data_IF_530139670610
#
_entry.id   IF_530139670610
#
_cell.length_a   1.000
_cell.length_b   1.000
_cell.length_c   1.000
_cell.angle_alpha   90.00
_cell.angle_beta   90.00
_cell.angle_gamma   90.00
#
_symmetry.space_group_name_H-M   'P 1'
#
loop_
_entity.id
_entity.type
_entity.pdbx_description
1 polymer ?
#
# COMPACT_ATOMS: atom_id res chain seq x y z
N UNK A 1 74.15 -24.05 -8.96
CA UNK A 1 73.49 -23.15 -7.91
C UNK A 1 72.97 -22.22 -8.73
N UNK A 2 71.31 -22.57 -8.67
CA UNK A 2 70.70 -21.71 -9.56
C UNK A 2 69.21 -21.62 -8.77
N UNK A 3 68.79 -20.61 -7.61
CA UNK A 3 67.72 -20.91 -7.12
C UNK A 3 66.37 -20.10 -8.23
N UNK A 4 65.31 -20.90 -7.96
CA UNK A 4 64.38 -20.51 -8.59
C UNK A 4 63.40 -19.71 -8.02
N UNK A 5 62.97 -18.65 -7.83
CA UNK A 5 61.90 -18.19 -6.79
C UNK A 5 60.45 -18.25 -7.70
N UNK A 6 60.05 -18.93 -7.15
CA UNK A 6 58.39 -19.03 -7.40
C UNK A 6 57.72 -18.07 -6.76
N UNK A 7 57.39 -16.78 -7.49
CA UNK A 7 56.34 -15.60 -6.98
C UNK A 7 55.18 -16.12 -6.98
N UNK A 8 54.17 -16.94 -6.44
CA UNK A 8 52.42 -17.42 -6.29
C UNK A 8 51.80 -15.50 -5.05
N UNK A 9 51.32 -14.96 -6.45
CA UNK A 9 50.33 -13.92 -6.79
C UNK A 9 49.38 -14.92 -6.45
N UNK A 10 48.64 -15.04 -4.87
CA UNK A 10 47.99 -15.50 -4.44
C UNK A 10 46.37 -14.15 -5.03
N UNK A 11 45.82 -14.25 -5.83
CA UNK A 11 44.47 -13.38 -5.94
C UNK A 11 43.56 -13.53 -5.06
N UNK A 12 43.38 -12.60 -4.01
CA UNK A 12 42.25 -12.60 -2.64
C UNK A 12 41.05 -12.02 -3.89
N UNK A 13 40.40 -12.67 -4.30
CA UNK A 13 38.94 -12.35 -4.66
C UNK A 13 38.15 -11.91 -3.80
N UNK A 14 38.66 -10.56 -3.30
CA UNK A 14 37.24 -9.93 -2.18
C UNK A 14 35.89 -9.66 -2.83
N UNK A 15 34.91 -10.98 -1.86
CA UNK A 15 34.00 -10.76 -2.02
C UNK A 15 32.96 -9.67 -2.05
N UNK A 16 31.76 -9.42 -3.10
CA UNK A 16 31.14 -8.25 -3.01
C UNK A 16 30.91 -7.61 -1.47
N UNK A 17 31.17 -6.92 -0.97
CA UNK A 17 30.09 -6.38 0.35
C UNK A 17 28.91 -5.81 -0.55
N UNK A 18 27.79 -6.47 0.18
CA UNK A 18 26.43 -6.17 0.31
C UNK A 18 26.39 -5.29 1.27
N UNK A 19 25.13 -4.03 1.04
CA UNK A 19 24.64 -3.46 1.74
C UNK A 19 23.24 -4.50 2.89
N UNK A 20 23.29 -4.31 3.87
CA UNK A 20 22.35 -4.78 4.52
C UNK A 20 20.78 -5.10 4.00
N UNK A 21 20.49 -3.95 3.49
CA UNK A 21 19.44 -3.48 2.29
C UNK A 21 19.49 -4.28 1.46
N UNK A 22 20.44 -4.60 0.46
CA UNK A 22 20.61 -5.69 -0.67
C UNK A 22 20.41 -6.99 -0.32
N UNK A 23 21.04 -7.42 1.12
CA UNK A 23 21.17 -8.56 1.50
C UNK A 23 19.23 -9.25 1.52
N UNK A 24 18.76 -8.13 2.46
CA UNK A 24 17.29 -8.15 2.41
C UNK A 24 16.67 -8.22 1.63
N UNK A 25 16.52 -7.47 0.14
CA UNK A 25 15.91 -7.20 -0.92
C UNK A 25 16.41 -8.83 -1.80
N UNK A 26 17.04 -9.22 -1.42
CA UNK A 26 17.45 -10.74 -2.08
C UNK A 26 16.76 -11.80 -1.30
N UNK A 27 16.90 -11.78 0.25
CA UNK A 27 16.07 -12.77 0.73
C UNK A 27 14.76 -12.70 0.77
N UNK A 28 14.45 -11.23 0.50
CA UNK A 28 12.62 -11.01 -0.09
C UNK A 28 12.33 -11.34 -1.26
N UNK A 29 13.06 -10.88 -1.92
CA UNK A 29 12.35 -11.89 -3.27
C UNK A 29 12.65 -13.37 -3.76
N UNK A 30 13.47 -14.17 -2.80
CA UNK A 30 13.37 -15.37 -3.21
C UNK A 30 12.44 -15.87 -2.19
N UNK A 31 11.80 -15.47 -1.05
CA UNK A 31 10.45 -15.75 -0.47
C UNK A 31 9.93 -15.40 -1.36
N UNK A 32 9.24 -14.13 -1.98
CA UNK A 32 8.48 -13.43 -2.41
C UNK A 32 8.06 -14.64 -3.76
N UNK A 33 9.23 -14.74 -4.56
CA UNK A 33 9.07 -16.02 -5.87
C UNK A 33 8.05 -17.18 -5.14
N UNK A 34 8.70 -17.68 -4.16
CA UNK A 34 8.35 -18.83 -4.11
C UNK A 34 6.77 -19.10 -3.28
N UNK A 35 6.56 -17.99 -2.55
CA UNK A 35 5.09 -17.50 -2.43
C UNK A 35 4.04 -17.59 -3.23
N UNK A 36 4.73 -16.61 -4.35
CA UNK A 36 3.80 -16.04 -5.74
C UNK A 36 3.71 -17.82 -6.15
N UNK A 37 4.50 -18.34 -6.68
CA UNK A 37 4.57 -19.77 -6.94
C UNK A 37 3.51 -20.89 -6.40
N UNK A 38 3.23 -21.05 -5.04
CA UNK A 38 2.10 -21.39 -4.70
C UNK A 38 0.62 -21.00 -5.09
N UNK A 39 0.50 -19.82 -5.16
CA UNK A 39 -0.87 -18.62 -5.35
C UNK A 39 -0.73 -19.40 -6.95
N UNK A 40 -0.05 -19.52 -7.67
CA UNK A 40 0.33 -19.30 -9.44
C UNK A 40 -0.05 -20.71 -9.52
N UNK A 41 0.23 -21.77 -8.81
CA UNK A 41 0.48 -23.58 -9.00
C UNK A 41 -1.13 -23.59 -9.25
N UNK A 42 -1.03 -24.39 -10.83
CA UNK A 42 -2.58 -24.54 -11.55
C UNK A 42 -3.27 -25.31 -10.64
N UNK A 43 -4.50 -24.87 -10.42
CA UNK A 43 -5.86 -26.06 -10.11
C UNK A 43 -6.04 -27.10 -10.73
N UNK A 44 -5.27 -27.31 -11.80
CA UNK A 44 -5.86 -27.94 -12.64
C UNK A 44 -6.20 -29.51 -13.00
N UNK A 45 -6.89 -29.55 -12.88
CA UNK A 45 -7.99 -30.63 -13.51
C UNK A 45 -7.35 -31.34 -15.20
N UNK A 46 -6.64 -29.82 -16.08
CA UNK A 46 -6.33 -30.28 -16.59
C UNK A 46 -4.91 -30.94 -16.55
N UNK A 47 -3.81 -31.23 -15.76
CA UNK A 47 -2.22 -31.72 -15.90
C UNK A 47 -2.63 -33.00 -15.11
N UNK A 48 -3.48 -33.47 -15.10
CA UNK A 48 -3.85 -34.62 -13.81
C UNK A 48 -3.20 -35.79 -15.08
N UNK A 49 -2.28 -35.91 -16.36
CA UNK A 49 -1.25 -37.16 -16.54
C UNK A 49 -0.47 -37.57 -15.84
N UNK A 50 0.24 -36.71 -15.50
CA UNK A 50 2.03 -36.94 -14.88
C UNK A 50 2.00 -36.36 -13.36
N UNK A 51 1.50 -36.09 -12.83
CA UNK A 51 2.25 -35.44 -11.29
C UNK A 51 1.50 -35.90 -10.29
N UNK A 52 1.95 -35.99 -9.25
CA UNK A 52 2.03 -36.43 -8.02
C UNK A 52 1.01 -35.97 -7.66
N UNK A 53 -0.27 -36.35 -6.95
CA UNK A 53 -1.09 -36.15 -6.26
C UNK A 53 -0.69 -34.89 -4.96
N UNK A 54 -0.85 -33.54 -5.05
CA UNK A 54 -0.42 -33.25 -4.09
C UNK A 54 -0.97 -33.37 -2.85
N UNK A 55 -0.50 -33.26 -1.51
CA UNK A 55 -1.67 -33.88 -0.62
C UNK A 55 -2.16 -32.36 -0.21
N UNK A 56 -3.94 -32.27 0.15
CA UNK A 56 -4.59 -30.76 0.02
C UNK A 56 -3.87 -30.41 1.67
N UNK A 57 -3.66 -31.09 2.77
CA UNK A 57 -3.66 -30.82 3.66
C UNK A 57 -2.06 -30.24 4.14
N UNK A 58 -1.08 -31.21 3.41
CA UNK A 58 0.43 -30.68 2.63
C UNK A 58 0.54 -29.27 2.14
N UNK A 59 -0.31 -28.94 1.26
CA UNK A 59 -0.60 -27.99 0.24
C UNK A 59 -0.66 -26.55 1.46
N UNK A 60 -2.04 -26.81 2.54
CA UNK A 60 -3.17 -25.87 2.98
C UNK A 60 -1.66 -25.65 4.32
N UNK A 61 -0.82 -26.27 4.82
CA UNK A 61 -0.04 -26.09 5.90
C UNK A 61 1.56 -25.25 5.69
N UNK A 62 1.44 -25.58 4.13
CA UNK A 62 2.61 -25.05 3.28
C UNK A 62 2.46 -23.27 3.41
N UNK A 63 0.65 -23.15 2.95
CA UNK A 63 0.29 -21.80 2.49
C UNK A 63 0.32 -21.14 3.91
N UNK A 64 -0.08 -21.66 5.23
CA UNK A 64 -0.07 -20.65 6.24
C UNK A 64 1.57 -21.01 7.07
N UNK A 65 2.52 -21.69 6.64
CA UNK A 65 3.88 -21.74 6.88
C UNK A 65 4.34 -20.46 6.16
N UNK A 66 3.67 -20.19 5.09
CA UNK A 66 4.30 -18.72 3.92
C UNK A 66 3.78 -17.95 4.97
N UNK A 67 2.72 -17.85 5.52
CA UNK A 67 1.76 -16.26 6.21
C UNK A 67 2.62 -16.14 7.36
N UNK A 68 2.93 -17.30 8.18
CA UNK A 68 3.82 -16.82 9.34
C UNK A 68 5.06 -16.87 9.38
N UNK A 69 5.56 -17.46 7.97
CA UNK A 69 7.05 -16.67 7.50
C UNK A 69 6.72 -15.24 7.45
N UNK A 70 6.21 -14.70 6.24
CA UNK A 70 5.75 -13.24 6.49
C UNK A 70 5.58 -12.58 7.70
N UNK A 71 4.67 -12.96 8.55
CA UNK A 71 5.20 -12.12 9.68
C UNK A 71 6.13 -12.24 10.86
N UNK A 72 7.35 -13.18 10.64
CA UNK A 72 8.61 -13.56 11.18
C UNK A 72 9.60 -12.59 10.66
N UNK A 73 9.77 -12.34 9.13
CA UNK A 73 10.49 -11.95 8.40
C UNK A 73 10.11 -10.31 8.16
N UNK A 74 8.90 -10.04 8.45
CA UNK A 74 8.67 -8.40 8.64
C UNK A 74 8.72 -7.59 9.78
N UNK A 75 8.34 -8.80 10.56
CA UNK A 75 8.22 -8.25 12.38
C UNK A 75 9.54 -7.46 12.87
N UNK A 76 9.77 -6.91 13.54
CA UNK A 76 10.75 -5.87 13.75
C UNK A 76 11.33 -5.24 12.85
N UNK A 77 11.39 -5.22 11.58
CA UNK A 77 11.62 -4.67 10.58
C UNK A 77 11.68 -2.96 10.70
N UNK A 78 12.33 -2.12 10.40
CA UNK A 78 12.21 -0.62 10.05
C UNK A 78 10.74 -0.56 8.84
N UNK A 79 11.05 0.76 9.18
CA UNK A 79 9.62 1.30 7.95
C UNK A 79 10.16 1.24 6.45
N UNK A 80 11.50 1.57 6.34
CA UNK A 80 12.30 1.52 4.65
C UNK A 80 12.12 0.08 4.23
N UNK A 81 12.20 -1.14 5.13
CA UNK A 81 12.44 -2.45 4.54
C UNK A 81 10.75 -2.70 4.46
N UNK A 82 10.28 -2.67 5.50
CA UNK A 82 8.68 -2.77 5.36
C UNK A 82 7.85 -2.20 3.75
N UNK A 83 8.59 -1.10 3.63
CA UNK A 83 7.89 -0.16 2.83
C UNK A 83 8.45 -0.96 1.12
N UNK A 84 9.72 -1.30 1.48
CA UNK A 84 10.47 -2.45 0.24
C UNK A 84 9.36 -3.89 -0.20
N UNK A 85 9.23 -4.44 1.45
CA UNK A 85 8.07 -5.80 0.49
C UNK A 85 7.10 -5.37 0.47
N UNK A 86 6.03 -4.13 0.76
CA UNK A 86 5.04 -4.09 0.38
C UNK A 86 5.14 -3.75 -1.09
N UNK A 87 5.72 -2.73 -1.71
CA UNK A 87 6.16 -2.21 -3.07
C UNK A 87 6.97 -3.31 -4.04
N UNK A 88 7.10 -4.24 -3.11
CA UNK A 88 7.62 -5.46 -4.46
C UNK A 88 6.89 -6.16 -4.65
N UNK A 89 6.99 -6.41 -6.59
CA UNK A 89 6.20 -7.31 -7.29
C UNK A 89 4.32 -6.86 -7.17
N UNK A 90 3.57 -7.41 -6.89
CA UNK A 90 1.82 -6.65 -6.85
C UNK A 90 1.87 -6.41 -5.29
N UNK A 91 2.62 -6.93 -4.60
CA UNK A 91 2.43 -6.57 -3.34
C UNK A 91 2.02 -7.44 -1.90
N UNK A 92 2.89 -7.15 -0.74
CA UNK A 92 2.58 -8.73 0.45
C UNK A 92 1.34 -8.60 0.67
N UNK A 93 0.60 -7.53 0.71
CA UNK A 93 -0.92 -7.61 1.02
C UNK A 93 -1.63 -8.46 0.07
N UNK A 94 -1.71 -8.24 -1.33
CA UNK A 94 -2.16 -9.01 -1.71
C UNK A 94 -2.05 -9.94 -2.10
N UNK A 95 -0.53 -10.53 -1.74
CA UNK A 95 -0.13 -11.86 -1.33
C UNK A 95 -0.39 -12.71 -0.40
N UNK A 96 -1.03 -11.91 0.41
CA UNK A 96 -0.93 -12.71 1.85
C UNK A 96 -3.04 -13.15 1.81
N UNK A 97 -3.64 -12.23 0.62
CA UNK A 97 -5.17 -12.31 0.54
C UNK A 97 -5.17 -13.04 -0.55
N UNK A 98 -4.45 -13.53 -1.54
CA UNK A 98 -4.35 -14.04 -2.64
C UNK A 98 -4.10 -16.28 -2.10
N UNK A 99 -3.04 -16.03 -0.81
CA UNK A 99 -2.62 -16.95 -0.32
C UNK A 99 -4.09 -17.67 0.55
N UNK A 100 -4.53 -16.86 0.92
CA UNK A 100 -5.65 -16.78 1.65
C UNK A 100 -6.45 -17.76 1.26
N UNK A 101 -7.30 -16.80 -0.09
CA UNK A 101 -8.12 -17.71 -1.14
C UNK A 101 -7.74 -18.54 -1.93
N UNK A 102 -6.44 -19.30 -1.84
CA UNK A 102 -6.01 -20.56 -2.34
C UNK A 102 -6.13 -21.23 -1.04
N UNK A 103 -5.82 -21.08 0.47
CA UNK A 103 -6.27 -22.01 1.32
C UNK A 103 -7.70 -22.25 1.39
N UNK A 104 -8.43 -21.20 1.20
CA UNK A 104 -9.91 -21.45 1.46
C UNK A 104 -10.27 -22.20 0.35
N UNK A 105 -10.22 -22.68 -0.48
CA UNK A 105 -10.09 -23.58 -1.72
C UNK A 105 -9.95 -24.65 -1.12
N UNK A 106 -8.27 -25.17 -0.72
CA UNK A 106 -8.10 -26.26 -0.12
C UNK A 106 -9.25 -26.90 0.93
N UNK A 107 -9.31 -25.75 1.93
CA UNK A 107 -10.48 -25.89 3.13
C UNK A 107 -11.64 -26.62 2.75
N UNK A 108 -12.69 -25.88 1.43
CA UNK A 108 -13.64 -26.50 1.07
C UNK A 108 -13.55 -27.79 0.49
N UNK A 109 -12.18 -28.40 -0.25
CA UNK A 109 -12.15 -29.67 -0.46
C UNK A 109 -12.21 -30.54 0.52
N UNK A 110 -11.93 -30.65 1.66
CA UNK A 110 -11.21 -31.20 2.52
C UNK A 110 -12.11 -31.27 3.77
N UNK A 111 -12.64 -30.35 3.69
CA UNK A 111 -13.70 -30.40 4.91
C UNK A 111 -15.06 -31.21 4.77
N UNK A 112 -15.43 -31.91 3.65
CA UNK A 112 -15.96 -33.40 3.82
C UNK A 112 -15.76 -34.16 4.62
N UNK A 113 -14.75 -34.29 5.35
CA UNK A 113 -14.35 -35.37 6.15
C UNK A 113 -13.72 -35.13 7.66
N UNK A 114 -13.66 -33.37 8.01
CA UNK A 114 -13.16 -33.78 9.86
C UNK A 114 -13.76 -31.67 10.05
N UNK A 115 -13.49 -31.37 11.37
CA UNK A 115 -13.64 -30.44 12.10
C UNK A 115 -13.35 -29.23 11.40
N UNK A 116 -13.78 -27.83 11.33
CA UNK A 116 -13.72 -26.86 10.58
C UNK A 116 -11.94 -25.80 11.67
N UNK A 117 -11.34 -26.89 12.28
CA UNK A 117 -10.13 -26.23 12.56
C UNK A 117 -9.06 -25.73 12.10
N UNK A 118 -8.86 -26.09 10.54
CA UNK A 118 -8.06 -25.55 9.80
C UNK A 118 -8.17 -24.50 9.03
N UNK A 119 -9.63 -24.05 8.73
CA UNK A 119 -9.87 -22.81 8.04
C UNK A 119 -9.68 -21.87 9.09
N UNK A 120 -9.88 -21.93 10.68
CA UNK A 120 -9.75 -21.03 11.75
C UNK A 120 -8.06 -20.42 11.65
N UNK A 121 -7.48 -21.52 11.07
CA UNK A 121 -5.59 -21.38 11.68
C UNK A 121 -5.32 -20.24 10.26
N UNK A 122 -6.01 -21.21 9.29
CA UNK A 122 -5.69 -19.97 7.97
C UNK A 122 -6.32 -18.54 8.06
N UNK A 123 -7.48 -18.16 8.61
CA UNK A 123 -8.02 -17.05 9.01
C UNK A 123 -6.99 -16.36 9.95
N UNK A 124 -6.53 -16.69 10.91
CA UNK A 124 -5.64 -16.15 11.98
C UNK A 124 -4.30 -16.10 11.50
N UNK A 125 -3.45 -16.12 10.91
CA UNK A 125 -2.16 -16.91 10.00
C UNK A 125 -2.50 -15.40 9.22
N UNK A 126 -3.56 -15.36 8.13
CA UNK A 126 -3.80 -14.29 7.21
C UNK A 126 -3.91 -12.94 8.03
N UNK A 127 -4.54 -12.80 8.92
CA UNK A 127 -4.58 -11.44 9.93
C UNK A 127 -3.38 -10.90 10.40
N UNK A 128 -2.57 -11.75 11.30
CA UNK A 128 -1.41 -11.60 11.41
C UNK A 128 -0.31 -11.54 10.63
N UNK A 129 -0.33 -11.73 9.49
CA UNK A 129 0.18 -11.51 8.08
C UNK A 129 -0.39 -9.79 7.93
N UNK A 130 -0.85 -9.60 7.92
CA UNK A 130 -1.75 -8.45 7.29
C UNK A 130 -1.26 -7.16 8.32
N UNK A 131 -1.29 -7.71 9.25
CA UNK A 131 -1.28 -6.41 10.84
C UNK A 131 -0.09 -6.20 10.81
N UNK A 132 0.74 -7.84 11.10
CA UNK A 132 2.44 -7.28 10.53
C UNK A 132 2.55 -6.34 9.29
N UNK A 133 2.49 -6.57 8.57
CA UNK A 133 2.50 -5.50 7.05
C UNK A 133 1.79 -4.00 7.56
N UNK A 134 1.32 -3.96 8.18
CA UNK A 134 0.60 -2.65 8.57
C UNK A 134 1.01 -2.14 9.58
N UNK A 135 1.50 -2.59 10.82
CA UNK A 135 1.88 -2.05 11.75
C UNK A 135 3.18 -0.91 11.65
N UNK A 136 3.23 -0.09 12.03
CA UNK A 136 4.53 0.71 12.23
C UNK A 136 5.09 0.86 10.34
N UNK A 137 3.81 1.23 9.69
CA UNK A 137 4.23 0.85 8.22
C UNK A 137 3.41 1.36 7.76
N UNK A 138 3.50 2.95 7.28
CA UNK A 138 2.39 3.79 6.86
C UNK A 138 2.32 3.72 5.26
N UNK A 139 3.43 2.76 4.64
CA UNK A 139 2.63 2.70 2.79
C UNK A 139 2.27 1.03 3.10
N UNK A 140 2.04 0.32 4.18
CA UNK A 140 1.08 -0.71 4.31
C UNK A 140 -0.15 -0.42 4.38
N UNK A 141 -0.08 0.80 5.26
CA UNK A 141 -1.61 1.08 5.60
C UNK A 141 -2.29 1.84 4.23
N UNK A 142 -1.25 2.47 3.55
CA UNK A 142 -2.30 3.10 2.42
C UNK A 142 -2.45 2.19 1.32
N UNK A 143 -2.13 0.97 0.96
CA UNK A 143 -2.14 0.27 0.31
C UNK A 143 -3.53 -0.69 0.87
N UNK A 144 -3.84 -0.71 1.53
CA UNK A 144 -4.54 -1.88 2.20
C UNK A 144 -6.16 -1.69 1.55
N UNK A 145 -6.79 -0.70 0.69
CA UNK A 145 -7.62 -0.20 0.07
C UNK A 145 -7.36 -0.56 -1.31
N UNK A 146 -6.50 -0.27 -2.22
CA UNK A 146 -6.17 -1.01 -3.38
C UNK A 146 -5.88 -2.76 -3.04
N UNK A 147 -5.02 -3.05 -1.81
CA UNK A 147 -5.11 -4.54 -1.80
C UNK A 147 -6.65 -5.53 -1.68
N UNK A 148 -7.21 -4.26 -1.71
CA UNK A 148 -8.51 -4.86 -1.26
C UNK A 148 -8.74 -5.63 0.11
N UNK A 149 -8.06 -5.18 1.34
CA UNK A 149 -7.86 -5.70 2.78
C UNK A 149 -9.50 -5.41 3.24
N UNK A 150 -10.01 -3.99 2.95
CA UNK A 150 -11.27 -3.55 3.79
C UNK A 150 -12.29 -5.07 3.08
N UNK A 151 -12.36 -5.28 1.62
CA UNK A 151 -13.44 -6.24 1.56
C UNK A 151 -12.89 -7.55 1.79
N UNK A 152 -11.96 -7.87 1.89
CA UNK A 152 -11.44 -9.26 2.55
C UNK A 152 -11.74 -9.25 4.07
N UNK A 153 -11.14 -8.42 4.59
CA UNK A 153 -11.66 -8.16 6.60
C UNK A 153 -13.67 -8.14 6.33
N UNK A 154 -14.18 -7.82 5.21
CA UNK A 154 -15.37 -7.84 5.94
C UNK A 154 -16.20 -8.99 5.63
N UNK A 155 -16.08 -9.36 4.32
CA UNK A 155 -16.32 -10.54 3.71
C UNK A 155 -16.22 -11.60 4.30
N UNK A 156 -14.79 -11.66 4.09
CA UNK A 156 -14.50 -13.55 4.59
C UNK A 156 -13.93 -13.69 6.52
N UNK A 157 -13.93 -12.32 7.11
CA UNK A 157 -13.89 -12.59 8.95
C UNK A 157 -15.09 -11.96 9.23
N UNK A 158 -15.19 -10.88 9.12
CA UNK A 158 -16.64 -10.15 9.84
C UNK A 158 -17.79 -10.47 9.82
N UNK A 159 -18.30 -10.55 8.32
CA UNK A 159 -19.43 -11.56 8.05
C UNK A 159 -19.86 -12.74 8.76
N UNK A 160 -18.31 -13.54 7.86
CA UNK A 160 -18.71 -14.94 8.62
C UNK A 160 -18.55 -15.11 10.07
N UNK A 161 -17.68 -14.21 10.99
CA UNK A 161 -18.01 -14.43 12.39
C UNK A 161 -19.09 -14.06 13.38
N UNK A 162 -19.34 -13.07 12.71
CA UNK A 162 -20.19 -12.03 13.92
C UNK A 162 -21.65 -12.36 12.98
N UNK A 163 -22.07 -12.84 12.49
CA UNK A 163 -23.31 -13.05 11.72
C UNK A 163 -23.97 -14.32 11.78
N UNK A 164 -22.50 -15.23 12.29
CA UNK A 164 -23.02 -17.11 12.50
C UNK A 164 -23.91 -17.05 13.64
N UNK A 165 -24.62 -17.63 13.98
CA UNK A 165 -25.02 -17.92 15.09
C UNK A 165 -24.00 -19.19 16.00
N UNK A 166 -23.80 -18.36 16.61
CA UNK A 166 -22.10 -19.03 17.51
C UNK A 166 -22.87 -19.85 18.82
N UNK A 167 -22.72 -21.00 18.73
CA UNK A 167 -23.41 -21.45 20.26
C UNK A 167 -22.11 -21.47 21.10
N UNK A 168 -22.54 -20.99 22.50
CA UNK A 168 -21.85 -20.77 23.93
C UNK A 168 -20.93 -22.09 23.46
N UNK A 169 -19.51 -22.17 23.85
CA UNK A 169 -18.99 -23.64 23.91
C UNK A 169 -17.31 -22.97 23.42
N UNK A 170 -16.83 -24.29 23.46
CA UNK A 170 -15.29 -24.33 22.78
C UNK A 170 -15.58 -23.19 21.76
N UNK A 171 -15.87 -23.75 20.49
CA UNK A 171 -16.55 -22.84 19.36
C UNK A 171 -16.42 -21.45 19.31
N UNK A 172 -17.52 -20.58 19.85
CA UNK A 172 -17.10 -19.56 20.61
C UNK A 172 -15.75 -18.79 20.94
N UNK A 173 -15.32 -19.75 21.79
CA UNK A 173 -13.76 -19.25 22.40
C UNK A 173 -13.12 -19.45 20.98
N UNK A 174 -12.82 -20.32 19.96
CA UNK A 174 -12.10 -20.05 19.09
C UNK A 174 -12.40 -18.68 18.15
N UNK A 175 -13.50 -18.74 17.88
CA UNK A 175 -14.04 -17.38 17.22
C UNK A 175 -13.54 -16.30 17.73
N UNK A 176 -13.68 -16.14 19.38
CA UNK A 176 -13.29 -15.35 20.08
C UNK A 176 -12.13 -14.56 19.56
N UNK A 177 -10.80 -15.50 19.13
CA UNK A 177 -9.76 -14.98 18.86
C UNK A 177 -9.77 -14.45 17.57
N UNK A 178 -10.06 -14.93 16.86
CA UNK A 178 -9.96 -14.92 15.36
C UNK A 178 -10.64 -12.98 15.41
N UNK A 179 -12.20 -12.64 15.82
CA UNK A 179 -12.87 -11.54 16.05
C UNK A 179 -11.67 -10.87 16.73
N UNK A 180 -10.91 -10.95 17.98
CA UNK A 180 -10.24 -10.31 18.25
C UNK A 180 -9.24 -9.90 17.47
N UNK A 181 -8.60 -10.53 16.55
CA UNK A 181 -7.33 -10.35 16.10
C UNK A 181 -7.90 -9.77 14.69
N UNK A 182 -8.96 -9.97 14.37
CA UNK A 182 -9.55 -9.00 13.27
C UNK A 182 -10.13 -7.47 13.74
N UNK A 183 -10.30 -7.29 14.61
CA UNK A 183 -10.33 -5.66 15.60
C UNK A 183 -8.83 -5.07 15.52
N UNK A 184 -8.01 -5.88 15.97
CA UNK A 184 -6.69 -5.43 16.16
C UNK A 184 -5.93 -5.20 14.66
N UNK A 185 -6.22 -6.04 13.86
CA UNK A 185 -5.79 -5.44 12.55
C UNK A 185 -6.54 -4.46 11.96
N UNK A 186 -7.69 -4.26 11.82
CA UNK A 186 -8.69 -3.39 11.87
C UNK A 186 -7.76 -1.85 12.46
N UNK A 187 -8.02 -2.15 13.89
CA UNK A 187 -7.02 -0.95 14.52
C UNK A 187 -5.86 -0.53 13.68
N UNK A 188 -5.08 -1.39 13.58
CA UNK A 188 -3.93 -1.39 12.67
C UNK A 188 -3.84 -0.98 11.57
N UNK A 189 -4.60 -1.10 10.67
CA UNK A 189 -5.30 -0.75 9.46
C UNK A 189 -5.74 0.91 9.58
N UNK A 190 -6.44 1.62 10.45
CA UNK A 190 -7.32 2.74 10.84
C UNK A 190 -6.21 3.19 11.90
N UNK A 191 -4.91 3.09 11.94
CA UNK A 191 -4.03 4.21 12.64
C UNK A 191 -3.78 4.87 11.77
N UNK A 192 -4.52 6.25 12.03
CA UNK A 192 -3.98 7.58 11.64
C UNK A 192 -5.08 8.57 10.89
N UNK A 193 -5.24 9.77 10.67
CA UNK A 193 -6.36 10.52 10.06
C UNK A 193 -5.99 10.37 8.55
N UNK A 194 -6.52 9.13 7.82
CA UNK A 194 -6.50 8.92 6.82
C UNK A 194 -7.72 8.37 6.30
N UNK A 195 -7.91 8.22 4.88
CA UNK A 195 -8.64 7.52 4.16
C UNK A 195 -8.93 5.81 4.51
N UNK A 196 -8.32 5.44 5.25
CA UNK A 196 -8.27 4.27 5.60
C UNK A 196 -9.28 4.29 7.16
N UNK A 197 -8.84 4.87 8.48
CA UNK A 197 -9.87 5.66 9.13
C UNK A 197 -11.48 5.88 8.81
N UNK A 198 -11.51 6.56 7.52
CA UNK A 198 -12.67 7.26 7.14
C UNK A 198 -13.13 5.62 6.36
N UNK A 199 -12.52 4.91 5.61
CA UNK A 199 -13.33 3.41 5.06
C UNK A 199 -13.86 2.82 5.83
N UNK A 200 -12.76 2.41 7.48
CA UNK A 200 -13.13 1.75 8.18
C UNK A 200 -14.43 2.42 8.99
N UNK A 201 -14.61 3.73 9.43
CA UNK A 201 -16.04 4.34 10.29
C UNK A 201 -17.26 3.97 9.37
N UNK A 202 -17.08 4.50 7.77
CA UNK A 202 -18.09 4.72 7.15
C UNK A 202 -18.71 2.72 6.93
N UNK A 203 -17.78 2.00 6.78
CA UNK A 203 -18.27 0.68 6.57
C UNK A 203 -18.30 -0.27 7.51
N UNK A 204 -17.37 -0.32 8.44
CA UNK A 204 -17.00 -1.50 9.64
C UNK A 204 -17.53 -1.25 10.62
N UNK A 205 -18.04 -0.01 10.90
CA UNK A 205 -18.19 0.49 12.76
C UNK A 205 -19.33 -0.54 13.17
N UNK A 206 -20.31 -1.45 12.23
CA UNK A 206 -21.62 -2.16 12.53
C UNK A 206 -21.00 -2.87 13.11
N UNK A 207 -19.90 -3.60 12.79
CA UNK A 207 -19.39 -4.88 13.42
C UNK A 207 -18.44 -4.76 14.70
N UNK A 208 -18.23 -3.59 14.27
CA UNK A 208 -17.39 -3.43 15.66
C UNK A 208 -18.64 -3.22 17.06
N UNK A 209 -20.02 -2.74 16.86
CA UNK A 209 -20.86 -2.91 17.43
C UNK A 209 -21.59 -4.21 17.30
N UNK A 210 -21.53 -5.07 16.39
CA UNK A 210 -21.82 -6.43 16.43
C UNK A 210 -20.75 -7.24 17.60
N UNK A 211 -19.68 -6.98 17.48
CA UNK A 211 -18.56 -7.85 19.00
C UNK A 211 -19.23 -7.81 19.94
N UNK A 212 -19.19 -6.37 20.25
CA UNK A 212 -19.64 -5.19 21.32
C UNK A 212 -20.91 -6.40 22.25
N UNK A 213 -21.80 -6.66 21.35
CA UNK A 213 -22.99 -7.38 22.07
C UNK A 213 -22.89 -8.98 22.10
N UNK A 214 -22.08 -9.22 21.38
CA UNK A 214 -21.97 -10.67 21.18
C UNK A 214 -20.98 -11.13 22.08
N UNK A 215 -20.00 -10.13 22.33
CA UNK A 215 -18.86 -11.30 23.61
C UNK A 215 -18.47 -9.85 24.66
N UNK A 216 -19.19 -10.48 25.48
CA UNK A 216 -19.48 -10.10 27.34
C UNK A 216 -17.80 -9.32 27.13
N UNK A 217 -17.98 -7.38 28.12
CA UNK A 217 -17.07 -7.47 28.80
C UNK A 217 -16.21 -8.59 29.88
N UNK A 218 -17.11 -9.37 30.48
CA UNK A 218 -16.59 -9.82 31.89
C UNK A 218 -15.35 -11.25 31.38
N UNK A 219 -16.16 -11.60 29.98
CA UNK A 219 -15.38 -12.84 29.41
C UNK A 219 -14.32 -12.31 28.97
N UNK A 220 -14.85 -11.22 27.37
CA UNK A 220 -13.68 -10.98 26.68
C UNK A 220 -12.93 -9.49 27.37
N UNK A 221 -12.24 -9.06 28.43
CA UNK A 221 -11.72 -7.69 28.17
C UNK A 221 -10.78 -7.75 27.56
N UNK A 222 -10.18 -7.97 27.34
CA UNK A 222 -8.99 -7.60 26.20
C UNK A 222 -9.72 -7.49 24.42
N UNK A 223 -10.78 -8.16 24.15
CA UNK A 223 -11.44 -7.64 23.09
C UNK A 223 -11.85 -6.08 23.13
N UNK A 224 -13.12 -5.95 24.53
CA UNK A 224 -13.84 -4.96 24.56
C UNK A 224 -12.69 -3.69 24.86
N UNK A 225 -11.39 -3.68 25.19
CA UNK A 225 -10.66 -2.34 25.00
C UNK A 225 -10.46 -2.29 23.31
N UNK A 226 -10.21 -3.32 22.74
CA UNK A 226 -10.10 -3.31 21.13
C UNK A 226 -11.18 -2.60 20.95
N UNK A 227 -12.81 -2.65 21.01
CA UNK A 227 -13.94 -2.07 20.31
C UNK A 227 -13.91 -1.06 20.76
N UNK A 228 -13.78 -0.53 22.41
CA UNK A 228 -13.56 0.89 22.66
C UNK A 228 -13.05 1.70 22.07
N UNK A 229 -11.35 1.26 21.85
CA UNK A 229 -10.30 1.97 21.31
C UNK A 229 -11.35 2.54 19.47
N UNK A 230 -11.44 1.42 19.08
CA UNK A 230 -11.98 1.27 17.85
C UNK A 230 -13.51 2.43 17.49
N UNK A 231 -14.21 2.17 18.71
CA UNK A 231 -15.22 3.27 18.55
C UNK A 231 -14.86 4.67 18.21
N UNK A 232 -13.57 5.09 19.77
CA UNK A 232 -13.65 6.37 19.98
C UNK A 232 -12.58 6.52 18.40
N UNK A 233 -12.17 6.15 18.25
CA UNK A 233 -11.26 6.61 16.19
C UNK A 233 -12.16 6.74 16.07
N UNK A 234 -13.30 5.40 15.28
CA UNK A 234 -14.25 6.41 14.90
C UNK A 234 -15.09 7.23 14.85
N UNK A 235 -15.78 7.30 16.11
CA UNK A 235 -16.13 8.55 16.93
C UNK A 235 -15.41 10.02 16.24
N UNK A 236 -13.86 10.01 16.36
CA UNK A 236 -13.30 10.92 16.13
C UNK A 236 -13.27 11.59 14.54
N UNK A 237 -13.83 10.09 13.94
CA UNK A 237 -13.34 10.60 12.57
C UNK A 237 -14.80 10.61 11.74
N UNK A 238 -15.86 10.24 12.17
CA UNK A 238 -17.04 10.69 11.90
C UNK A 238 -17.33 12.18 12.43
N UNK A 239 -16.45 12.64 13.79
CA UNK A 239 -16.77 13.90 14.03
C UNK A 239 -16.64 14.87 13.37
N UNK A 240 -14.82 14.60 12.57
CA UNK A 240 -14.23 15.56 11.52
C UNK A 240 -14.84 15.73 10.18
N UNK A 241 -15.06 14.41 9.79
CA UNK A 241 -15.59 13.96 8.37
C UNK A 241 -16.98 13.67 8.53
N UNK A 242 -17.98 13.96 8.88
CA UNK A 242 -19.64 13.37 9.27
C UNK A 242 -20.00 13.75 8.33
N UNK A 243 -19.88 15.00 7.50
CA UNK A 243 -20.79 15.05 6.19
C UNK A 243 -20.26 14.16 4.79
N UNK A 244 -18.95 14.01 4.93
CA UNK A 244 -18.47 13.41 4.43
C UNK A 244 -18.81 11.67 4.39
N UNK A 245 -18.53 11.07 5.88
CA UNK A 245 -19.23 10.06 5.96
C UNK A 245 -21.15 9.59 5.58
N UNK A 246 -21.52 10.89 6.11
CA UNK A 246 -23.20 10.21 6.00
C UNK A 246 -23.59 10.38 4.44
N UNK A 247 -22.43 11.42 3.60
CA UNK A 247 -22.42 10.70 2.13
C UNK A 247 -22.41 9.39 1.38
N UNK A 248 -21.49 9.04 2.04
CA UNK A 248 -20.81 7.86 1.54
C UNK A 248 -21.68 6.62 2.05
N UNK A 249 -22.43 6.78 3.39
CA UNK A 249 -23.36 5.75 3.93
C UNK A 249 -24.52 5.81 2.97
N UNK A 250 -25.27 7.02 2.54
CA UNK A 250 -26.64 7.56 1.50
C UNK A 250 -26.03 6.77 0.52
N UNK A 251 -25.08 6.98 -0.26
CA UNK A 251 -24.77 6.63 -1.36
C UNK A 251 -24.90 5.12 -1.33
N UNK A 252 -24.37 4.83 -0.84
CA UNK A 252 -24.32 3.29 -0.64
C UNK A 252 -25.59 2.68 -0.10
N UNK A 253 -26.52 2.99 0.58
CA UNK A 253 -28.02 2.78 0.88
C UNK A 253 -28.72 2.81 -0.39
N UNK A 254 -28.82 3.53 -1.11
CA UNK A 254 -28.98 3.87 -2.98
C UNK A 254 -28.77 2.83 -3.86
N UNK A 255 -27.46 2.55 -3.70
CA UNK A 255 -26.54 1.66 -4.81
C UNK A 255 -27.45 0.30 -4.63
N UNK A 256 -27.78 0.05 -3.42
CA UNK A 256 -28.65 -1.30 -3.34
C UNK A 256 -29.57 -1.16 -3.60
N UNK A 257 -30.10 -0.07 -4.65
CA UNK A 257 -31.57 0.18 -4.71
C UNK A 257 -32.03 -0.10 -6.69
N UNK A 258 -31.03 -0.38 -6.97
CA UNK A 258 -31.03 -0.81 -8.25
C UNK A 258 -31.06 -0.02 -9.39
N UNK A 259 -30.82 1.36 -9.15
CA UNK A 259 -30.71 1.99 -10.60
C UNK A 259 -29.16 2.82 -10.17
N UNK A 260 -28.68 2.60 -12.10
CA UNK A 260 -27.96 3.02 -12.12
C UNK A 260 -26.33 2.91 -10.96
N UNK A 261 -25.45 2.55 -12.45
CA UNK A 261 -23.58 2.45 -11.58
C UNK A 261 -23.20 3.91 -11.20
N UNK A 262 -23.94 4.12 -10.06
CA UNK A 262 -23.08 4.94 -8.96
C UNK A 262 -21.90 4.59 -8.33
N UNK A 263 -20.70 4.63 -9.06
CA UNK A 263 -19.83 4.20 -8.19
C UNK A 263 -19.66 4.93 -6.68
N UNK A 264 -19.03 4.04 -6.20
CA UNK A 264 -18.96 4.59 -4.37
C UNK A 264 -17.97 5.17 -4.42
N UNK A 265 -18.30 6.02 -3.86
CA UNK A 265 -16.77 7.13 -3.22
C UNK A 265 -14.69 6.26 -3.03
N UNK A 266 -15.10 4.73 -2.46
CA UNK A 266 -14.26 4.30 -2.31
C UNK A 266 -13.92 3.43 -3.60
N UNK A 267 -14.72 2.93 -4.43
CA UNK A 267 -14.40 2.95 -5.40
C UNK A 267 -13.69 3.43 -6.61
N UNK A 268 -14.21 5.12 -6.50
CA UNK A 268 -13.57 5.74 -7.71
C UNK A 268 -11.92 6.01 -6.86
N UNK A 269 -11.86 6.02 -5.40
CA UNK A 269 -10.06 6.42 -5.28
C UNK A 269 -9.72 4.82 -5.42
N UNK A 270 -10.03 3.87 -5.05
CA UNK A 270 -9.60 2.49 -5.62
C UNK A 270 -8.66 2.74 -7.40
N UNK A 271 -9.92 3.15 -8.09
CA UNK A 271 -9.42 3.27 -9.16
C UNK A 271 -8.37 4.42 -9.77
N UNK A 272 -8.19 5.58 -8.93
CA UNK A 272 -7.31 6.29 -8.97
C UNK A 272 -5.76 6.46 -8.00
N UNK A 273 -6.31 5.20 -7.38
CA UNK A 273 -5.08 4.57 -6.53
C UNK A 273 -4.09 3.27 -7.71
N UNK A 274 -4.85 2.81 -8.37
CA UNK A 274 -4.52 1.82 -9.41
C UNK A 274 -4.00 2.27 -10.64
N UNK A 275 -4.58 3.41 -10.84
CA UNK A 275 -3.93 4.47 -12.36
C UNK A 275 -2.62 5.21 -11.79
N UNK A 276 -2.50 5.48 -10.42
CA UNK A 276 -1.31 6.09 -10.14
C UNK A 276 0.18 5.16 -9.87
N UNK A 277 -0.47 3.66 -9.36
CA UNK A 277 0.78 2.42 -9.15
C UNK A 277 0.72 2.04 -10.61
N UNK A 278 0.05 1.90 -11.69
CA UNK A 278 0.27 1.79 -12.95
C UNK A 278 1.11 2.58 -13.42
N UNK A 279 1.13 3.98 -13.13
CA UNK A 279 1.88 4.83 -13.54
C UNK A 279 3.47 4.63 -13.32
N UNK A 280 3.87 4.74 -11.63
CA UNK A 280 5.19 4.07 -11.15
C UNK A 280 5.37 3.12 -11.32
N UNK A 281 4.82 2.08 -11.53
CA UNK A 281 5.46 0.45 -12.27
C UNK A 281 6.11 1.32 -13.33
N UNK A 282 5.33 1.59 -14.62
CA UNK A 282 5.79 2.25 -15.86
C UNK A 282 6.78 2.86 -16.11
N UNK A 283 7.31 3.61 -15.14
CA UNK A 283 8.29 4.49 -14.59
C UNK A 283 9.88 3.80 -14.53
N UNK A 284 9.15 2.79 -13.91
CA UNK A 284 10.95 2.12 -14.02
C UNK A 284 11.02 0.84 -14.77
N UNK A 285 10.24 0.68 -15.42
CA UNK A 285 10.58 0.35 -17.13
C UNK A 285 11.54 0.27 -17.80
N UNK A 286 12.41 -0.40 -18.15
CA UNK A 286 13.43 -0.30 -19.61
C UNK A 286 12.87 0.99 -20.42
N UNK A 287 11.59 0.31 -21.23
CA UNK A 287 10.95 1.50 -21.88
C UNK A 287 9.88 2.19 -21.61
N UNK A 288 10.23 3.24 -21.54
CA UNK A 288 9.70 4.93 -20.75
C UNK A 288 9.03 4.94 -21.67
N UNK A 289 7.53 5.66 -21.67
CA UNK A 289 6.51 5.90 -22.72
C UNK A 289 5.64 6.50 -21.81
N UNK A 290 6.39 8.38 -21.87
CA UNK A 290 5.74 9.31 -21.53
C UNK A 290 4.31 9.55 -21.32
N UNK A 291 4.24 8.83 -22.80
CA UNK A 291 2.30 9.51 -22.42
C UNK A 291 1.59 8.75 -22.44
N UNK A 292 1.92 7.78 -22.39
CA UNK A 292 0.79 6.84 -21.28
C UNK A 292 1.20 6.74 -19.64
N UNK A 293 2.11 7.02 -19.23
CA UNK A 293 2.50 7.22 -18.03
C UNK A 293 1.76 8.80 -17.50
N UNK A 294 1.81 9.67 -18.38
CA UNK A 294 0.78 10.96 -18.15
C UNK A 294 -0.44 10.97 -18.59
N UNK A 295 -0.93 9.98 -18.79
CA UNK A 295 -2.38 9.72 -19.36
C UNK A 295 -3.15 9.07 -17.94
N UNK A 296 -2.25 8.41 -17.28
CA UNK A 296 -2.63 7.37 -16.08
C UNK A 296 -2.51 8.62 -14.84
N UNK A 297 -1.90 9.25 -14.51
CA UNK A 297 -2.13 10.56 -13.71
C UNK A 297 -3.09 11.38 -13.97
N UNK A 298 -3.56 11.81 -15.04
CA UNK A 298 -4.46 12.71 -15.80
C UNK A 298 -5.92 11.94 -15.31
N UNK A 299 -6.01 10.67 -15.52
CA UNK A 299 -6.95 9.26 -15.28
C UNK A 299 -6.86 9.20 -13.50
N UNK A 300 -6.17 9.23 -12.57
CA UNK A 300 -6.46 9.69 -11.57
C UNK A 300 -6.16 10.74 -10.77
N UNK A 301 -6.04 11.76 -11.56
CA UNK A 301 -6.49 13.48 -11.34
C UNK A 301 -8.08 13.91 -11.46
N UNK A 302 -8.80 13.19 -12.89
CA UNK A 302 -10.03 13.14 -13.05
C UNK A 302 -10.95 12.21 -11.98
N UNK A 303 -10.59 11.36 -11.57
CA UNK A 303 -11.37 10.14 -10.66
C UNK A 303 -11.15 11.44 -8.91
N UNK A 304 -10.31 11.81 -8.79
CA UNK A 304 -10.10 12.75 -7.18
C UNK A 304 -10.77 13.90 -7.56
N UNK A 305 -10.89 14.43 -8.88
CA UNK A 305 -11.91 15.29 -8.71
C UNK A 305 -13.41 14.97 -9.15
N UNK A 306 -13.85 14.04 -9.67
CA UNK A 306 -15.14 13.19 -9.81
C UNK A 306 -15.74 13.26 -8.16
N UNK A 307 -14.56 12.40 -7.47
CA UNK A 307 -15.29 12.22 -6.16
C UNK A 307 -15.11 13.80 -5.26
N UNK A 308 -14.29 14.26 -5.11
CA UNK A 308 -14.33 16.09 -4.65
C UNK A 308 -15.79 16.78 -5.20
N UNK A 309 -15.86 16.61 -5.99
CA UNK A 309 -17.63 17.04 -7.21
C UNK A 309 -18.97 16.13 -6.07
N UNK A 310 -18.80 15.23 -6.06
CA UNK A 310 -19.31 14.16 -5.76
C UNK A 310 -20.07 13.75 -4.17
N UNK A 311 -18.94 14.26 -3.55
CA UNK A 311 -18.85 14.13 -1.60
C UNK A 311 -17.92 15.60 -1.81
N UNK A 312 -18.55 16.26 -0.76
CA UNK A 312 -18.18 17.36 -0.47
C UNK A 312 -17.25 16.88 1.04
N UNK A 313 -15.89 17.10 0.45
CA UNK A 313 -14.56 16.42 1.85
C UNK A 313 -14.64 18.46 2.23
N UNK A 314 -14.80 18.45 3.56
CA UNK A 314 -14.80 19.37 4.43
C UNK A 314 -12.69 19.69 4.72
N UNK A 315 -12.46 18.38 4.75
CA UNK A 315 -10.66 18.64 5.22
C UNK A 315 -9.68 19.25 3.84
N UNK A 316 -9.16 20.11 3.67
CA UNK A 316 -8.12 20.38 2.61
C UNK A 316 -7.18 19.43 3.01
N UNK A 317 -7.04 18.17 2.88
CA UNK A 317 -6.66 17.19 3.36
C UNK A 317 -6.62 15.52 3.46
N UNK A 318 -7.98 15.02 3.20
CA UNK A 318 -7.78 13.68 3.05
C UNK A 318 -7.22 13.25 1.57
N UNK A 319 -7.21 13.56 0.61
CA UNK A 319 -6.91 13.58 -0.47
C UNK A 319 -5.94 14.44 -1.38
N UNK A 320 -4.57 14.71 -0.20
CA UNK A 320 -3.98 15.57 -0.23
C UNK A 320 -2.30 14.68 -0.52
N UNK A 321 -2.42 13.85 -0.05
CA UNK A 321 -1.69 12.94 -0.04
C UNK A 321 -1.52 11.57 -1.70
N UNK A 322 -3.15 11.84 -1.95
CA UNK A 322 -3.01 11.24 -3.72
C UNK A 322 -2.74 12.38 -4.56
N UNK A 323 -3.04 13.60 -4.51
CA UNK A 323 -2.64 14.26 -4.84
C UNK A 323 -1.17 14.86 -4.98
N UNK A 324 -0.70 14.47 -4.14
CA UNK A 324 0.73 14.40 -4.49
C UNK A 324 1.83 13.65 -5.06
N UNK A 325 0.85 12.44 -4.89
CA UNK A 325 1.78 11.57 -5.40
C UNK A 325 1.41 11.92 -7.18
N UNK A 326 -0.03 11.96 -7.37
CA UNK A 326 -0.06 12.54 -9.15
C UNK A 326 0.81 13.78 -9.15
N UNK A 327 0.84 14.75 -8.13
CA UNK A 327 2.14 15.64 -9.29
C UNK A 327 3.11 15.08 -9.00
N UNK A 328 3.79 14.97 -8.03
CA UNK A 328 5.01 14.45 -8.14
C UNK A 328 5.75 13.76 -9.11
N UNK A 329 4.59 12.52 -9.37
CA UNK A 329 4.87 11.56 -10.37
C UNK A 329 4.79 12.00 -11.72
N UNK A 330 3.86 12.76 -12.20
CA UNK A 330 3.38 13.61 -13.40
C UNK A 330 4.71 14.23 -13.47
N UNK A 331 4.80 15.07 -12.71
CA UNK A 331 6.67 16.27 -12.99
C UNK A 331 7.22 15.65 -13.14
N UNK A 332 7.71 14.41 -12.50
CA UNK A 332 9.05 13.57 -12.54
C UNK A 332 8.90 13.04 -14.29
N UNK A 333 7.58 12.39 -14.43
CA UNK A 333 7.82 11.96 -15.59
C UNK A 333 7.93 12.96 -17.07
N UNK A 334 7.38 14.31 -17.21
CA UNK A 334 7.39 15.28 -17.91
C UNK A 334 8.65 16.03 -17.87
N UNK A 335 9.41 16.11 -17.20
CA UNK A 335 11.06 16.57 -17.20
C UNK A 335 12.02 15.27 -17.11
N UNK A 336 11.58 14.15 -16.92
CA UNK A 336 12.71 13.09 -17.59
C UNK A 336 12.97 13.18 -19.50
N UNK A 337 14.14 13.38 -19.50
CA UNK A 337 14.75 13.24 -20.80
C UNK A 337 14.12 11.83 -21.52
N UNK A 338 13.44 11.66 -22.40
CA UNK A 338 13.20 10.85 -23.69
C UNK A 338 14.21 10.44 -24.06
N UNK A 339 14.54 8.89 -23.82
CA UNK A 339 15.49 7.76 -24.56
C UNK A 339 16.97 8.81 -24.37
N UNK A 340 17.49 8.43 -25.75
CA UNK A 340 18.98 9.42 -25.82
C UNK A 340 19.35 10.81 -26.06
N UNK A 341 18.21 11.52 -25.47
CA UNK A 341 18.73 13.11 -25.18
C UNK A 341 17.77 13.67 -25.68
N UNK A 342 16.65 13.44 -26.01
CA UNK A 342 15.20 14.19 -25.70
C UNK A 342 15.15 15.28 -24.89
N UNK A 343 15.47 16.51 -25.09
CA UNK A 343 14.72 17.55 -23.70
C UNK A 343 13.34 17.56 -23.87
N UNK A 344 13.13 17.67 -22.50
CA UNK A 344 11.41 18.11 -22.42
C UNK A 344 10.91 19.37 -22.87
N UNK A 345 9.85 19.31 -23.72
CA UNK A 345 9.50 20.11 -24.76
C UNK A 345 8.96 21.07 -23.20
N UNK A 346 8.85 22.65 -24.11
CA UNK A 346 8.50 23.62 -23.16
C UNK A 346 6.93 23.78 -22.79
N UNK A 347 5.98 22.89 -23.76
CA UNK A 347 4.67 22.55 -23.28
C UNK A 347 4.82 21.39 -21.82
N UNK A 348 5.64 20.75 -21.70
CA UNK A 348 6.00 19.62 -20.42
C UNK A 348 6.42 20.46 -19.66
N UNK A 349 6.94 21.23 -19.48
CA UNK A 349 8.22 22.26 -18.88
C UNK A 349 6.84 23.00 -18.05
N UNK A 350 6.26 23.53 -18.71
CA UNK A 350 4.52 24.24 -18.08
C UNK A 350 4.05 23.74 -17.60
N UNK A 351 2.96 22.09 -18.03
CA UNK A 351 2.68 21.45 -16.83
C UNK A 351 3.51 20.71 -15.73
N UNK A 352 5.12 20.43 -15.73
CA UNK A 352 5.39 19.74 -14.84
C UNK A 352 5.75 21.20 -13.62
N UNK A 353 5.86 22.95 -14.40
CA UNK A 353 5.95 24.17 -13.25
C UNK A 353 4.14 24.14 -12.52
N UNK A 354 3.49 23.67 -13.25
CA UNK A 354 1.66 23.89 -12.52
C UNK A 354 1.27 22.89 -11.99
N UNK A 355 2.11 21.74 -11.49
CA UNK A 355 2.37 20.61 -10.93
C UNK A 355 2.91 20.85 -10.00
N UNK A 356 3.76 20.81 -10.07
CA UNK A 356 5.11 21.93 -8.55
C UNK A 356 3.98 22.91 -7.97
N UNK A 357 3.86 24.06 -8.50
CA UNK A 357 3.37 25.01 -7.87
C UNK A 357 2.24 24.70 -7.18
N UNK A 358 0.74 23.57 -7.80
CA UNK A 358 0.53 23.09 -6.96
C UNK A 358 0.05 22.08 -5.51
N UNK A 359 1.41 21.49 -5.85
CA UNK A 359 2.38 20.68 -4.69
C UNK A 359 2.86 21.15 -3.58
N UNK A 360 2.98 22.65 -4.26
CA UNK A 360 3.60 23.69 -3.24
C UNK A 360 2.29 24.13 -1.86
N UNK A 361 1.24 24.20 -2.78
CA UNK A 361 0.20 24.77 -2.17
C UNK A 361 -0.66 23.70 -1.38
N UNK A 362 -0.39 22.67 -1.59
CA UNK A 362 -0.89 21.37 -0.57
C UNK A 362 -0.46 21.05 0.50
N UNK A 363 1.72 21.14 -0.27
CA UNK A 363 2.71 21.14 1.09
C UNK A 363 2.75 22.15 2.28
N UNK A 364 2.49 23.33 1.51
CA UNK A 364 2.99 24.20 2.30
C UNK A 364 1.76 24.82 3.59
N UNK A 365 0.43 24.13 3.50
CA UNK A 365 -0.30 23.98 4.57
C UNK A 365 0.58 23.42 5.91
N UNK A 366 -0.37 23.03 7.16
CA UNK A 366 0.43 23.26 8.03
C UNK A 366 0.74 21.85 8.68
N UNK A 367 0.92 20.76 7.19
CA UNK A 367 1.02 19.81 7.59
C UNK A 367 1.70 18.61 6.63
N UNK A 368 2.56 19.25 5.55
CA UNK A 368 3.46 18.65 4.58
C UNK A 368 4.51 18.06 4.59
N UNK A 369 4.84 17.12 4.72
CA UNK A 369 6.16 16.59 4.62
C UNK A 369 7.27 17.26 4.07
N UNK A 370 8.59 17.72 4.86
CA UNK A 370 9.71 18.28 4.14
C UNK A 370 10.24 17.73 3.06
N UNK A 371 9.97 16.21 2.58
CA UNK A 371 10.80 15.74 1.53
C UNK A 371 9.82 15.95 0.54
N UNK A 372 8.85 16.14 0.58
CA UNK A 372 6.95 16.67 -0.46
C UNK A 372 7.81 17.76 -0.82
N UNK A 373 7.80 18.79 0.22
CA UNK A 373 7.99 20.34 -0.07
C UNK A 373 9.54 20.46 -0.86
N UNK A 374 10.38 19.85 -0.48
CA UNK A 374 12.00 19.81 -1.15
C UNK A 374 11.86 19.15 -2.73
N UNK A 375 10.60 18.20 -2.97
CA UNK A 375 10.80 17.37 -4.51
C UNK A 375 9.64 18.70 -5.17
N UNK A 376 8.79 18.95 -4.99
CA UNK A 376 7.97 20.44 -5.24
C UNK A 376 9.03 21.74 -5.47
N UNK A 377 10.00 21.98 -5.04
CA UNK A 377 10.78 23.13 -5.52
C UNK A 377 11.93 23.11 -5.91
N UNK A 378 12.40 21.27 -6.49
CA UNK A 378 13.41 20.66 -7.30
C UNK A 378 12.76 20.37 -8.46
N UNK A 379 11.48 20.01 -8.45
CA UNK A 379 10.78 19.79 -9.94
C UNK A 379 10.54 21.58 -10.76
N UNK A 380 9.78 22.41 -9.58
CA UNK A 380 9.62 23.85 -9.96
C UNK A 380 10.49 24.52 -10.39
N UNK A 381 12.02 24.50 -10.12
CA UNK A 381 13.37 24.62 -10.39
C UNK A 381 14.02 24.47 -12.26
N UNK A 382 13.75 22.94 -12.03
CA UNK A 382 13.86 22.29 -13.29
C UNK A 382 12.53 22.84 -14.45
N UNK A 383 11.33 22.86 -14.15
CA UNK A 383 10.92 23.29 -15.39
C UNK A 383 11.05 24.97 -15.81
N UNK A 384 11.36 25.49 -14.44
CA UNK A 384 11.36 26.86 -14.50
C UNK A 384 12.58 27.22 -15.53
N UNK A 385 13.61 26.55 -15.52
CA UNK A 385 15.10 26.56 -15.99
C UNK A 385 15.01 26.35 -18.03
N UNK A 386 13.84 25.36 -17.91
CA UNK A 386 13.60 24.56 -19.31
C UNK A 386 12.51 25.92 -19.63
N UNK A 387 11.95 26.81 -19.08
CA UNK A 387 11.42 28.16 -19.35
C UNK A 387 11.93 29.23 -20.10
N UNK A 388 13.42 29.38 -19.56
CA UNK A 388 14.46 30.10 -19.12
C UNK A 388 14.06 31.25 -18.31
N UNK A 389 12.93 31.02 -17.43
CA UNK A 389 12.80 31.80 -15.93
C UNK A 389 13.95 31.73 -15.17
N UNK A 390 14.77 32.10 -15.28
CA UNK A 390 16.22 31.80 -14.65
C UNK A 390 16.12 32.56 -12.79
N UNK A 391 15.51 33.17 -12.84
CA UNK A 391 15.43 34.03 -11.81
C UNK A 391 14.55 33.51 -10.48
N UNK A 392 13.50 32.92 -10.69
CA UNK A 392 12.47 32.14 -10.13
C UNK A 392 13.34 30.84 -9.92
N UNK A 393 14.02 29.94 -11.07
CA UNK A 393 14.61 28.93 -10.51
C UNK A 393 15.51 28.88 -9.62
N UNK A 394 16.54 30.24 -9.45
CA UNK A 394 17.43 30.27 -8.73
C UNK A 394 16.66 30.34 -6.89
N UNK A 395 15.87 30.74 -7.19
CA UNK A 395 14.75 30.96 -5.80
C UNK A 395 14.38 29.57 -5.61
N UNK A 396 13.92 29.09 -6.15
CA UNK A 396 13.44 27.58 -6.08
C UNK A 396 14.25 26.85 -5.72
N UNK A 397 15.46 27.07 -6.22
CA UNK A 397 16.79 25.96 -5.69
C UNK A 397 17.21 26.52 -4.56
N UNK A 398 17.44 27.58 -4.17
CA UNK A 398 17.94 27.68 -2.93
C UNK A 398 17.27 27.53 -1.77
N UNK A 399 15.69 27.64 -1.72
CA UNK A 399 15.13 26.69 -0.76
C UNK A 399 15.23 25.41 -0.89
N UNK A 400 15.57 24.46 -1.51
CA UNK A 400 15.90 22.95 -1.63
C UNK A 400 17.30 22.99 -0.70
N UNK A 401 18.41 24.28 -1.15
CA UNK A 401 19.65 23.91 -1.23
C UNK A 401 19.66 24.47 0.86
N UNK A 402 18.60 25.34 0.99
CA UNK A 402 18.69 25.86 2.61
C UNK A 402 17.94 24.52 3.56
N UNK A 403 17.52 23.35 2.57
CA UNK A 403 17.43 21.98 3.22
C UNK A 403 17.85 21.08 2.98
N UNK A 404 18.45 21.32 1.96
CA UNK A 404 19.67 20.27 2.13
C UNK A 404 21.14 20.90 1.63
N UNK A 405 22.14 21.12 2.40
CA UNK A 405 23.24 22.36 2.33
C UNK A 405 24.16 21.48 1.52
N UNK A 406 24.71 20.06 1.73
CA UNK A 406 25.58 19.05 1.36
C UNK A 406 25.05 18.15 -0.26
N UNK A 407 23.64 18.71 -1.08
CA UNK A 407 23.83 18.33 -2.04
C UNK A 407 24.35 18.78 -3.09
N UNK A 408 25.68 18.08 -3.53
CA UNK A 408 26.68 19.02 -4.70
C UNK A 408 25.90 19.09 -5.91
N UNK A 409 25.14 17.88 -6.36
CA UNK A 409 24.42 17.70 -7.90
C UNK A 409 23.76 19.24 -7.54
N UNK A 410 23.04 19.92 -6.93
CA UNK A 410 22.30 20.66 -6.87
C UNK A 410 23.06 22.07 -6.47
N UNK A 411 24.24 22.19 -5.90
CA UNK A 411 25.02 22.72 -6.12
C UNK A 411 25.97 23.97 -7.00
N UNK A 412 25.78 22.23 -7.97
CA UNK A 412 26.61 22.57 -9.28
C UNK A 412 25.83 22.82 -10.38
N UNK A 413 23.97 22.42 -9.87
CA UNK A 413 23.21 22.95 -10.72
C UNK A 413 23.06 24.95 -10.84
N UNK A 414 22.93 24.86 -9.52
CA UNK A 414 22.67 26.48 -9.16
C UNK A 414 24.11 27.27 -9.36
N UNK A 415 25.11 27.06 -9.26
CA UNK A 415 26.33 28.17 -9.71
C UNK A 415 26.11 28.12 -11.28
N UNK A 416 26.01 27.10 -11.70
CA UNK A 416 26.32 27.13 -13.50
C UNK A 416 24.94 28.32 -14.05
N UNK A 417 23.75 27.88 -13.24
CA UNK A 417 22.62 29.33 -13.39
C UNK A 417 22.96 30.93 -13.05
N UNK A 418 23.72 30.94 -12.37
CA UNK A 418 24.02 32.09 -12.00
C UNK A 418 25.37 32.95 -12.88
N UNK A 419 26.08 31.62 -13.30
CA UNK A 419 27.10 32.09 -14.45
C UNK A 419 26.84 32.04 -15.85
N UNK A 420 25.25 31.79 -15.97
CA UNK A 420 24.76 31.81 -17.30
C UNK A 420 23.78 33.10 -17.32
#
# INVERSE_FOLDING_TARGET
MSESNNNSTKATTSMPHFTEEEIFLRVWSQFYARATSIVNAPSNEEKQKEKEEIDPQKQLQTIIGVLNATTKILFGLDCKKKSCAVSYGMGVLELSIALHKSGALVCQETESKKEGSASLELDLATLKSIKCIVVRNPVGRSRCRLAGVFDWLENNILQQYLLADIEEGEEKTKVAVIVEEALTTLAAICLGDDLNALQGAAYLHHYVDKASKLFSPEKYASMNQKIVYLRALFDATCKEEGDLVQSIQKNEQNSNKGSSEQLSFFKILVTAETAICEAEKSSKEKTFDKVKIVAKYNEAEKNIDVSSTDFPVKSNGLLDHLRCRIYVGRAAALLRKNGEGGEPSESDADVALRDADALLKVCGGAGGNGDELMAANRFRADALILLGRKKEAQEALSKVLAASPGDEELRSKFEKLISS
#
